data_IF_285427502706
#
_entry.id   IF_285427502706
#
_cell.length_a   1.000
_cell.length_b   1.000
_cell.length_c   1.000
_cell.angle_alpha   90.00
_cell.angle_beta   90.00
_cell.angle_gamma   90.00
#
_symmetry.space_group_name_H-M   'P 1'
#
loop_
_entity.id
_entity.type
_entity.pdbx_description
1 polymer ?
#
# COMPACT_ATOMS: atom_id res chain seq x y z
N UNK A 1 -7.63 -7.17 -7.10
CA UNK A 1 -5.42 -7.57 -6.82
C UNK A 1 -5.07 -7.56 -5.38
N UNK A 2 -4.35 -8.38 -4.86
CA UNK A 2 -4.42 -8.51 -3.29
C UNK A 2 -2.57 -8.46 -2.80
N UNK A 3 -1.99 -8.07 -2.18
CA UNK A 3 -0.79 -7.48 -1.57
C UNK A 3 -0.86 -8.65 -0.06
N UNK A 4 0.31 -9.29 -0.11
CA UNK A 4 0.72 -9.78 1.27
C UNK A 4 1.80 -10.13 1.24
N UNK A 5 2.67 -8.83 2.54
CA UNK A 5 4.31 -9.03 2.66
C UNK A 5 4.07 -9.63 3.67
N UNK A 6 4.87 -10.57 3.87
CA UNK A 6 4.57 -11.42 4.91
C UNK A 6 5.97 -10.83 6.20
N UNK A 7 5.76 -10.89 7.86
CA UNK A 7 6.99 -10.63 8.17
C UNK A 7 8.31 -11.25 8.28
N UNK A 8 9.73 -10.70 8.58
CA UNK A 8 10.58 -11.43 8.27
C UNK A 8 11.17 -11.15 9.61
N UNK A 9 12.30 -11.84 9.60
CA UNK A 9 13.38 -11.43 10.77
C UNK A 9 13.75 -10.36 11.14
N UNK A 10 13.79 -9.84 10.15
CA UNK A 10 14.41 -8.42 9.97
C UNK A 10 13.29 -6.85 10.40
N UNK A 11 12.27 -7.41 10.24
CA UNK A 11 10.89 -6.47 9.53
C UNK A 11 9.90 -7.67 10.45
N UNK A 12 9.37 -7.50 11.69
CA UNK A 12 8.16 -7.95 12.32
C UNK A 12 6.85 -7.32 12.21
N UNK A 13 6.70 -6.78 10.70
CA UNK A 13 5.35 -6.24 10.35
C UNK A 13 4.91 -7.20 9.25
N UNK A 14 3.54 -7.21 9.27
CA UNK A 14 2.53 -7.60 8.12
C UNK A 14 2.00 -6.54 7.34
N UNK A 15 2.10 -6.41 6.35
CA UNK A 15 1.18 -5.88 5.16
C UNK A 15 0.33 -6.25 4.57
N UNK A 16 -1.04 -6.13 4.43
CA UNK A 16 -1.68 -6.64 3.48
C UNK A 16 -2.73 -5.31 2.94
N UNK A 17 -2.58 -5.85 1.57
CA UNK A 17 -3.07 -5.15 0.61
C UNK A 17 -4.60 -5.43 -0.28
N UNK A 18 -5.77 -4.75 -0.38
CA UNK A 18 -7.06 -5.39 -1.50
C UNK A 18 -6.80 -4.12 -2.45
N UNK A 19 -6.53 -4.43 -3.72
CA UNK A 19 -7.07 -3.48 -4.82
C UNK A 19 -7.99 -3.68 -5.71
N UNK A 20 -8.88 -3.05 -6.03
CA UNK A 20 -9.95 -3.63 -6.39
C UNK A 20 -9.97 -2.25 -7.64
N UNK A 21 -9.59 -3.21 -9.33
CA UNK A 21 -8.84 -2.55 -10.25
C UNK A 21 -10.42 -2.12 -11.41
N UNK A 22 -11.11 -1.07 -11.79
CA UNK A 22 -12.10 -0.47 -12.38
C UNK A 22 -11.50 -0.45 -13.94
N UNK A 23 -12.85 0.05 -15.09
CA UNK A 23 -12.51 0.45 -16.03
C UNK A 23 -11.36 -0.72 -16.98
N UNK A 24 -11.06 -0.19 -18.13
CA UNK A 24 -10.57 -1.07 -19.46
C UNK A 24 -9.15 -1.65 -18.98
N UNK A 25 -8.45 -0.70 -18.23
CA UNK A 25 -6.95 -0.79 -17.52
C UNK A 25 -7.14 -1.13 -16.25
N UNK A 26 -7.90 -0.74 -15.41
CA UNK A 26 -8.12 -1.62 -13.78
C UNK A 26 -7.42 -2.22 -13.92
N UNK A 27 -7.30 -3.80 -13.94
CA UNK A 27 -6.54 -4.49 -14.15
C UNK A 27 -5.33 -4.60 -14.04
N UNK A 28 -4.87 -3.43 -14.94
CA UNK A 28 -3.02 -3.16 -14.75
C UNK A 28 -2.64 -2.44 -14.00
N UNK A 29 -3.59 -1.49 -13.42
CA UNK A 29 -3.50 -0.68 -12.36
C UNK A 29 -3.40 -1.02 -10.93
N UNK A 30 -4.32 -2.32 -10.76
CA UNK A 30 -4.53 -2.73 -9.22
C UNK A 30 -3.37 -3.71 -9.46
N UNK A 31 -2.65 -4.50 -10.62
CA UNK A 31 -1.70 -5.42 -10.64
C UNK A 31 -0.46 -4.53 -9.92
N UNK A 32 -0.19 -2.98 -10.67
CA UNK A 32 0.61 -2.41 -10.47
C UNK A 32 0.88 -1.88 -8.73
N UNK A 33 -0.27 -2.09 -8.65
CA UNK A 33 -0.18 -1.87 -6.99
C UNK A 33 0.23 -2.71 -5.66
N UNK A 34 -0.93 -3.61 -6.39
CA UNK A 34 0.26 -5.02 -5.72
C UNK A 34 1.63 -5.24 -6.09
N UNK A 35 1.86 -4.74 -7.34
CA UNK A 35 3.20 -5.34 -7.12
C UNK A 35 4.64 -4.11 -6.43
N UNK A 36 4.11 -2.59 -6.29
CA UNK A 36 5.01 -1.73 -5.68
C UNK A 36 4.74 -1.31 -4.54
N UNK A 37 3.72 -0.96 -3.83
CA UNK A 37 3.17 -0.38 -2.90
C UNK A 37 3.70 -0.96 -1.67
N UNK A 38 4.28 -1.90 -1.52
CA UNK A 38 5.05 -2.40 -0.34
C UNK A 38 6.40 -1.83 -0.26
N UNK A 39 6.92 -1.90 -1.10
CA UNK A 39 8.74 -0.89 -1.29
C UNK A 39 8.41 0.59 -1.17
N UNK A 40 7.27 1.29 -1.94
CA UNK A 40 6.97 2.52 -1.85
C UNK A 40 6.53 3.21 -0.42
N UNK A 41 5.92 2.47 0.08
CA UNK A 41 5.55 2.58 1.54
C UNK A 41 7.13 2.18 2.79
N UNK A 42 8.03 1.16 2.44
CA UNK A 42 9.36 1.13 3.35
C UNK A 42 9.96 2.44 2.88
N UNK A 43 10.18 3.27 1.80
CA UNK A 43 10.68 4.22 1.61
C UNK A 43 10.42 5.48 1.82
N UNK A 44 9.29 5.51 1.85
CA UNK A 44 8.36 6.88 2.49
C UNK A 44 8.04 7.01 4.21
N UNK A 45 8.70 5.37 4.81
CA UNK A 45 8.64 5.48 6.08
C UNK A 45 10.03 5.82 6.94
N UNK A 46 11.10 6.31 5.59
CA UNK A 46 12.64 6.43 6.13
C UNK A 46 12.14 7.96 5.97
N UNK A 47 11.50 8.72 5.49
CA UNK A 47 11.54 10.43 5.14
C UNK A 47 10.34 11.21 5.46
N UNK A 48 9.23 9.71 6.57
CA UNK A 48 8.37 10.59 6.89
C UNK A 48 8.14 10.05 8.43
N UNK A 49 7.55 11.30 9.49
CA UNK A 49 7.99 11.22 11.09
C UNK A 49 7.01 10.13 11.43
N UNK A 50 6.27 9.61 10.36
CA UNK A 50 4.83 8.67 11.25
C UNK A 50 4.68 7.92 10.01
N UNK A 51 4.07 6.64 10.23
CA UNK A 51 3.13 5.69 9.23
C UNK A 51 2.16 6.52 8.81
N UNK A 52 1.20 7.28 9.47
CA UNK A 52 -0.05 8.00 8.89
C UNK A 52 0.89 9.24 7.73
N UNK A 53 1.54 9.64 7.84
CA UNK A 53 1.90 10.71 6.75
C UNK A 53 3.09 9.67 5.48
N UNK A 54 3.69 8.37 6.09
CA UNK A 54 3.64 7.76 4.94
C UNK A 54 3.17 7.02 4.27
N UNK A 55 2.25 6.28 4.63
CA UNK A 55 1.10 5.87 4.14
C UNK A 55 0.68 6.77 2.77
N UNK A 56 -0.08 8.39 3.22
CA UNK A 56 -0.39 9.13 2.54
C UNK A 56 0.83 9.26 1.11
N UNK A 57 1.85 9.83 1.37
CA UNK A 57 2.66 9.63 0.73
C UNK A 57 3.26 8.27 -0.29
N UNK A 58 3.26 7.33 0.03
CA UNK A 58 2.90 6.14 -0.32
C UNK A 58 1.81 5.84 -1.47
N UNK A 59 0.64 6.35 -1.03
CA UNK A 59 -0.41 6.55 -1.94
C UNK A 59 -0.42 7.01 -3.03
N UNK A 60 0.26 8.72 -3.07
CA UNK A 60 0.46 9.61 -3.59
C UNK A 60 1.41 8.84 -4.48
N UNK A 61 2.20 8.35 -4.04
CA UNK A 61 3.63 8.04 -5.19
C UNK A 61 3.17 6.98 -5.96
N UNK A 62 2.00 6.15 -5.56
CA UNK A 62 1.30 4.73 -6.45
C UNK A 62 0.76 5.59 -7.36
N UNK A 63 -0.06 6.39 -6.93
CA UNK A 63 -1.19 7.00 -8.03
C UNK A 63 -0.04 7.99 -9.10
N UNK A 64 1.12 8.07 -8.86
CA UNK A 64 1.84 8.84 -9.90
C UNK A 64 2.38 7.24 -10.41
N UNK A 65 3.08 6.93 -9.97
CA UNK A 65 4.03 5.78 -10.51
C UNK A 65 2.96 4.75 -11.53
N UNK A 66 1.81 5.03 -11.42
CA UNK A 66 0.63 4.70 -12.36
C UNK A 66 0.51 5.21 -13.77
N UNK A 67 0.08 6.26 -13.47
CA UNK A 67 0.32 7.68 -14.57
C UNK A 67 1.16 7.90 -15.24
N UNK A 68 2.23 7.64 -14.87
CA UNK A 68 3.69 7.40 -15.52
C UNK A 68 3.71 6.38 -16.82
N UNK A 69 3.02 4.62 -16.36
CA UNK A 69 2.83 3.63 -16.98
C UNK A 69 2.02 3.58 -17.39
N UNK A 70 0.68 3.81 -17.21
CA UNK A 70 -0.43 3.01 -17.64
C UNK A 70 -1.45 4.34 -17.98
N UNK A 71 -2.18 4.09 -19.50
CA UNK A 71 -3.27 4.95 -19.61
C UNK A 71 -4.74 4.93 -18.27
N UNK A 72 -4.42 5.70 -17.09
CA UNK A 72 -5.55 5.48 -15.79
C UNK A 72 -6.55 6.60 -16.63
N UNK A 73 -6.68 7.22 -18.18
CA UNK A 73 -8.00 8.34 -18.20
C UNK A 73 -9.33 7.89 -18.17
N UNK A 74 -9.45 6.46 -18.14
CA UNK A 74 -10.85 6.55 -17.52
C UNK A 74 -10.75 4.92 -16.62
N UNK A 75 -9.70 4.34 -16.09
CA UNK A 75 -9.54 3.41 -15.42
C UNK A 75 -8.57 3.74 -14.20
N UNK A 76 -9.11 3.34 -13.19
CA UNK A 76 -8.43 3.02 -11.55
C UNK A 76 -8.58 1.93 -10.58
N UNK A 77 -8.11 2.13 -9.67
CA UNK A 77 -8.19 1.03 -8.57
C UNK A 77 -8.82 1.72 -7.31
N UNK A 78 -9.44 0.93 -6.40
CA UNK A 78 -9.67 1.14 -5.13
C UNK A 78 -8.84 0.42 -4.56
N UNK A 79 -8.09 1.29 -3.05
CA UNK A 79 -7.27 0.43 -2.31
C UNK A 79 -7.82 0.47 -0.88
N UNK A 80 -7.30 -0.65 0.13
CA UNK A 80 -7.10 -1.09 1.50
C UNK A 80 -6.14 -1.63 1.82
N UNK A 81 -5.76 -0.68 3.09
CA UNK A 81 -4.19 -1.52 3.64
C UNK A 81 -4.56 -1.33 4.70
N UNK A 82 -3.82 -2.58 5.61
CA UNK A 82 -3.63 -2.85 6.63
C UNK A 82 -1.95 -3.16 7.25
N UNK A 83 -1.63 -2.43 7.87
CA UNK A 83 -0.51 -2.37 8.55
C UNK A 83 -0.10 -2.63 10.01
N UNK A 84 0.17 -4.01 10.18
CA UNK A 84 0.43 -4.42 11.66
C UNK A 84 1.48 -4.66 12.08
N UNK A 85 1.73 -4.47 13.07
CA UNK A 85 3.37 -4.14 13.89
C UNK A 85 3.15 -4.27 14.81
N UNK A 86 3.80 -5.65 15.45
CA UNK A 86 3.88 -5.64 17.03
C UNK A 86 5.34 -5.10 17.85
N UNK A 87 5.67 -4.61 18.45
CA UNK A 87 6.23 -4.25 19.83
C UNK A 87 6.95 -5.63 20.39
N UNK A 88 7.82 -6.48 19.97
CA UNK A 88 8.55 -7.24 20.74
C UNK A 88 8.51 -7.15 22.20
N UNK A 89 9.01 -6.07 22.44
CA UNK A 89 9.43 -5.59 23.83
C UNK A 89 8.35 -5.00 24.55
N UNK A 90 7.42 -5.26 24.44
CA UNK A 90 6.03 -4.53 24.86
C UNK A 90 4.89 -5.24 24.77
N UNK A 91 4.83 -6.29 24.13
CA UNK A 91 4.09 -7.36 23.60
C UNK A 91 2.79 -6.27 23.09
N UNK A 92 3.09 -5.40 22.55
CA UNK A 92 1.99 -4.45 21.76
C UNK A 92 1.70 -4.68 20.58
N UNK A 93 0.43 -4.93 20.14
CA UNK A 93 0.20 -5.06 18.52
C UNK A 93 -0.37 -3.38 17.99
N UNK A 94 -0.22 -3.39 16.83
CA UNK A 94 -0.78 -2.02 16.21
C UNK A 94 -1.08 -2.25 14.87
N UNK A 95 -2.56 -1.84 14.49
CA UNK A 95 -3.19 -1.91 13.04
C UNK A 95 -3.28 -0.46 12.89
N UNK A 96 -2.66 -0.21 11.65
CA UNK A 96 -3.14 0.99 10.88
C UNK A 96 -4.12 0.32 9.55
N UNK A 97 -5.01 1.17 9.64
CA UNK A 97 -5.57 0.52 8.14
C UNK A 97 -5.65 1.83 7.19
N UNK A 98 -5.83 2.05 6.09
CA UNK A 98 -5.66 3.23 5.12
C UNK A 98 -6.91 2.92 3.99
N UNK A 99 -6.97 3.75 3.12
CA UNK A 99 -7.87 2.77 2.00
C UNK A 99 -8.53 4.20 1.28
N UNK A 100 -8.51 4.15 -0.03
CA UNK A 100 -8.97 5.08 -1.14
C UNK A 100 -10.34 4.51 -2.27
N UNK A 101 -11.38 4.69 -1.86
CA UNK A 101 -12.71 4.16 -2.59
C UNK A 101 -13.39 3.20 -1.52
N UNK A 102 -13.88 2.40 -1.84
CA UNK A 102 -15.31 1.77 -1.47
C UNK A 102 -15.13 0.05 -1.54
N UNK A 103 -13.79 -0.28 -0.86
CA UNK A 103 -13.47 -1.73 -0.80
C UNK A 103 -13.46 -1.67 0.82
#
# INVERSE_FOLDING_TARGET
SYLVDLPRPDMPELLVGVFDGHGEHGHHVSRQCKAQFSELLRNAEQSHPNLQSATIAAYVEQDHACTLTLDCSQSGTTAVTCHLQADELTGRVSLTTAWGGDS
#
